data_IF_713707406899
#
_entry.id   IF_713707406899
#
_cell.length_a   1.000
_cell.length_b   1.000
_cell.length_c   1.000
_cell.angle_alpha   90.00
_cell.angle_beta   90.00
_cell.angle_gamma   90.00
#
_symmetry.space_group_name_H-M   'P 1'
#
loop_
_entity.id
_entity.type
_entity.pdbx_description
1 polymer ?
#
# COMPACT_ATOMS: atom_id res chain seq x y z
N UNK A 1 20.13 11.64 4.92
CA UNK A 1 21.24 12.34 4.62
C UNK A 1 21.70 13.35 5.69
N UNK A 2 22.38 13.51 6.04
CA UNK A 2 22.44 14.61 7.02
C UNK A 2 23.48 16.12 6.41
N UNK A 3 23.17 16.61 7.06
CA UNK A 3 23.76 18.57 6.35
C UNK A 3 25.52 18.52 7.20
N UNK A 4 26.11 18.91 6.74
CA UNK A 4 27.41 19.15 7.06
C UNK A 4 27.21 20.23 8.62
N UNK A 5 26.74 20.66 8.82
CA UNK A 5 26.60 21.40 10.47
C UNK A 5 26.17 20.39 11.50
N UNK A 6 25.44 18.97 10.99
CA UNK A 6 24.95 18.28 11.71
C UNK A 6 26.38 17.00 11.94
N UNK A 7 26.59 17.17 10.74
CA UNK A 7 28.02 16.04 10.64
C UNK A 7 28.83 16.17 11.75
N UNK A 8 29.70 17.60 11.33
CA UNK A 8 30.85 18.23 12.28
C UNK A 8 29.78 18.57 13.46
N UNK A 9 28.72 19.22 13.93
CA UNK A 9 28.49 19.23 15.48
C UNK A 9 28.11 17.86 16.20
N UNK A 10 27.93 16.67 15.45
CA UNK A 10 27.72 15.33 16.21
C UNK A 10 29.66 14.74 16.41
N UNK A 11 30.43 15.47 15.60
CA UNK A 11 31.59 14.81 15.96
C UNK A 11 32.01 15.30 16.90
N UNK A 12 32.16 17.03 17.20
CA UNK A 12 32.83 17.62 18.14
C UNK A 12 32.20 17.33 19.12
N UNK A 13 30.75 16.95 19.27
CA UNK A 13 30.16 16.97 20.53
C UNK A 13 30.29 15.65 21.05
N UNK A 14 31.23 14.47 20.20
CA UNK A 14 31.29 13.00 21.24
C UNK A 14 32.44 12.85 21.12
N UNK A 15 33.63 14.03 20.25
CA UNK A 15 34.83 14.25 21.04
C UNK A 15 35.07 15.19 22.03
N UNK A 16 34.40 15.73 22.67
CA UNK A 16 34.08 16.70 23.86
C UNK A 16 33.70 16.28 25.27
N UNK A 17 33.39 14.64 24.85
CA UNK A 17 32.96 13.75 25.84
C UNK A 17 31.23 13.77 26.09
N UNK A 18 30.23 14.58 24.99
CA UNK A 18 29.22 14.57 25.71
C UNK A 18 28.36 13.56 24.63
N UNK A 19 27.45 13.05 25.58
CA UNK A 19 26.56 11.61 25.68
C UNK A 19 25.54 12.06 24.36
N UNK A 20 24.97 10.53 23.79
CA UNK A 20 24.18 10.41 22.78
C UNK A 20 22.46 11.05 22.80
N UNK A 21 22.34 11.08 24.48
CA UNK A 21 21.12 11.55 24.56
C UNK A 21 21.28 13.44 24.41
N UNK A 22 22.27 14.12 25.06
CA UNK A 22 22.26 15.28 24.39
C UNK A 22 22.35 15.67 22.72
N UNK A 23 23.38 15.12 22.32
CA UNK A 23 23.69 14.97 20.61
C UNK A 23 22.40 15.21 20.14
N UNK A 24 21.48 14.07 20.40
CA UNK A 24 20.45 13.40 19.78
C UNK A 24 19.32 14.43 19.78
N UNK A 25 19.20 15.01 20.80
CA UNK A 25 18.41 16.26 21.36
C UNK A 25 18.77 17.86 20.37
N UNK A 26 19.90 18.24 20.22
CA UNK A 26 20.24 19.41 20.08
C UNK A 26 20.02 18.80 18.81
N UNK A 27 20.21 18.12 18.08
CA UNK A 27 20.44 17.69 15.96
C UNK A 27 19.36 16.97 15.93
N UNK A 28 18.08 17.15 16.71
CA UNK A 28 16.65 16.33 16.14
C UNK A 28 16.93 14.92 15.64
N UNK A 29 18.05 14.17 16.11
CA UNK A 29 18.34 12.59 15.06
C UNK A 29 18.17 11.71 15.94
N UNK A 30 18.40 10.55 15.18
CA UNK A 30 18.36 9.11 15.89
C UNK A 30 19.66 9.07 16.44
N UNK A 31 19.64 7.98 17.83
CA UNK A 31 20.90 6.92 18.19
C UNK A 31 21.48 6.08 17.08
N UNK A 32 20.84 5.39 16.15
CA UNK A 32 21.21 4.97 14.68
C UNK A 32 21.92 6.00 14.15
N UNK A 33 21.47 7.24 13.86
CA UNK A 33 21.83 8.65 13.26
C UNK A 33 23.44 9.12 13.61
N UNK A 34 23.89 9.19 15.32
CA UNK A 34 24.45 9.24 15.72
C UNK A 34 25.84 8.70 15.82
N UNK A 35 25.12 6.88 15.24
CA UNK A 35 26.16 5.92 15.54
C UNK A 35 27.18 5.88 14.47
N UNK A 36 26.11 6.10 13.15
CA UNK A 36 26.34 5.74 11.88
C UNK A 36 27.47 7.07 11.59
N UNK A 37 27.27 8.35 11.80
CA UNK A 37 27.86 9.18 11.97
C UNK A 37 29.60 9.44 12.53
N UNK A 38 29.69 8.53 13.47
CA UNK A 38 31.21 8.30 14.57
C UNK A 38 31.88 7.27 13.51
N UNK A 39 30.72 6.32 13.48
CA UNK A 39 31.61 4.88 12.58
C UNK A 39 32.30 5.46 11.42
N UNK A 40 31.75 6.48 10.44
CA UNK A 40 31.62 6.52 9.01
C UNK A 40 33.22 7.85 9.61
N UNK A 41 33.06 8.32 10.44
CA UNK A 41 34.36 9.30 10.88
C UNK A 41 35.37 8.49 11.24
N UNK A 42 35.59 7.43 12.23
CA UNK A 42 36.35 6.44 12.77
C UNK A 42 37.34 5.92 11.36
N UNK A 43 36.46 5.65 10.19
CA UNK A 43 36.73 4.81 8.82
C UNK A 43 37.53 5.64 7.82
N UNK A 44 36.94 6.64 7.79
CA UNK A 44 37.48 8.34 6.81
C UNK A 44 38.63 8.46 7.34
N UNK A 45 39.06 8.25 8.95
CA UNK A 45 40.15 8.49 9.25
C UNK A 45 40.97 10.02 9.38
N UNK A 46 40.02 11.06 8.73
CA UNK A 46 40.16 12.68 8.97
C UNK A 46 40.02 12.84 10.80
N UNK A 47 41.15 14.20 11.05
CA UNK A 47 40.66 15.22 12.25
C UNK A 47 39.48 16.07 11.92
N UNK A 48 39.03 16.06 12.71
CA UNK A 48 38.23 17.21 13.24
C UNK A 48 38.60 18.59 12.38
N UNK A 49 39.25 19.09 12.75
CA UNK A 49 39.96 20.21 11.87
C UNK A 49 40.42 20.22 10.27
N UNK A 50 40.69 18.80 10.00
CA UNK A 50 40.72 18.64 8.78
C UNK A 50 39.48 18.66 7.97
N UNK A 51 38.25 18.08 8.66
CA UNK A 51 36.93 18.12 8.15
C UNK A 51 36.08 19.57 8.34
N UNK A 52 36.89 20.50 9.41
CA UNK A 52 36.11 21.71 8.96
C UNK A 52 36.92 22.93 8.14
N UNK A 53 37.87 22.27 7.75
CA UNK A 53 38.59 22.73 6.42
C UNK A 53 38.55 22.56 5.17
N UNK A 54 37.87 21.37 5.07
CA UNK A 54 36.78 20.44 3.26
C UNK A 54 35.80 21.86 3.63
N UNK A 55 35.61 21.84 2.02
CA UNK A 55 34.34 22.33 1.86
C UNK A 55 33.04 21.64 2.32
N UNK A 56 31.65 22.32 2.25
CA UNK A 56 31.08 21.78 3.19
C UNK A 56 30.19 20.22 2.45
N UNK A 57 30.07 20.38 0.95
CA UNK A 57 29.62 19.38 -0.05
C UNK A 57 30.70 18.47 -0.17
N UNK A 58 31.35 18.06 0.28
CA UNK A 58 32.69 17.37 0.25
C UNK A 58 33.01 16.72 1.61
N UNK A 59 32.22 17.08 2.45
CA UNK A 59 32.03 16.52 3.83
C UNK A 59 31.03 15.69 3.39
N UNK A 60 29.74 16.04 3.18
CA UNK A 60 28.70 15.24 3.06
C UNK A 60 28.60 14.28 1.73
N UNK A 61 29.60 14.32 1.05
CA UNK A 61 29.47 13.05 -0.04
C UNK A 61 30.79 12.59 0.44
N UNK A 62 31.42 12.38 1.30
CA UNK A 62 32.49 11.82 2.21
C UNK A 62 31.66 10.95 3.17
N UNK A 63 30.68 11.90 3.66
CA UNK A 63 29.96 10.64 4.82
C UNK A 63 28.99 9.90 4.15
N UNK A 64 28.54 10.24 3.04
CA UNK A 64 26.96 9.80 2.55
C UNK A 64 27.59 9.87 0.76
N UNK A 65 28.24 8.77 0.57
CA UNK A 65 28.84 8.36 -1.24
C UNK A 65 27.72 8.51 -2.08
N UNK A 66 27.43 8.96 -3.27
CA UNK A 66 26.39 9.19 -3.78
C UNK A 66 26.45 7.33 -4.56
N UNK A 67 27.77 6.94 -4.42
CA UNK A 67 27.39 5.47 -4.76
C UNK A 67 26.88 4.60 -4.17
N UNK A 68 26.59 4.46 -2.62
CA UNK A 68 25.30 4.17 -2.08
C UNK A 68 24.26 4.24 -2.37
N UNK A 69 24.02 5.30 -3.37
CA UNK A 69 22.93 5.29 -4.19
C UNK A 69 23.05 4.43 -5.76
N UNK A 70 23.20 3.53 -5.30
CA UNK A 70 22.91 2.60 -6.00
C UNK A 70 21.19 2.38 -6.09
N UNK A 71 20.91 3.69 -7.18
CA UNK A 71 19.47 3.54 -7.99
C UNK A 71 20.27 2.83 -9.52
N UNK A 72 20.08 1.07 -9.03
CA UNK A 72 20.15 1.30 -10.71
C UNK A 72 18.73 1.63 -11.29
N UNK A 73 18.90 2.39 -12.34
CA UNK A 73 17.94 2.73 -13.42
C UNK A 73 17.40 1.55 -13.67
N UNK A 74 16.57 1.09 -12.84
CA UNK A 74 15.31 -0.18 -13.06
C UNK A 74 14.40 0.53 -14.73
N UNK A 75 14.66 0.09 -15.44
CA UNK A 75 13.50 0.39 -16.77
C UNK A 75 11.73 0.40 -16.04
N UNK A 76 11.46 1.94 -16.66
CA UNK A 76 10.04 1.85 -16.09
C UNK A 76 9.34 0.66 -16.98
N UNK A 77 8.42 0.19 -16.55
CA UNK A 77 7.31 -0.05 -17.58
C UNK A 77 6.27 0.74 -18.49
N UNK A 78 5.83 0.39 -19.39
CA UNK A 78 5.26 1.34 -20.08
C UNK A 78 3.65 1.28 -19.47
N UNK A 79 3.22 2.03 -19.00
CA UNK A 79 2.23 2.26 -18.29
C UNK A 79 0.86 2.58 -18.71
N UNK A 80 1.22 3.23 -20.00
CA UNK A 80 0.16 3.20 -20.92
C UNK A 80 -0.37 2.53 -21.66
N UNK A 81 0.30 1.26 -22.38
CA UNK A 81 0.10 0.24 -22.85
C UNK A 81 -0.68 -0.64 -21.52
N UNK A 82 0.15 -0.83 -20.56
CA UNK A 82 -0.24 -1.84 -19.25
C UNK A 82 -2.13 -1.04 -19.06
N UNK A 83 -2.25 0.35 -18.70
CA UNK A 83 -3.70 1.15 -19.11
C UNK A 83 -4.46 0.64 -19.77
N UNK A 84 -4.29 0.74 -21.11
CA UNK A 84 -5.08 0.59 -22.00
C UNK A 84 -5.68 -0.97 -22.01
N UNK A 85 -4.59 -2.12 -22.01
CA UNK A 85 -5.05 -3.18 -21.48
C UNK A 85 -6.14 -3.28 -20.53
N UNK A 86 -5.64 -3.10 -19.41
CA UNK A 86 -6.21 -3.17 -17.73
C UNK A 86 -7.66 -2.63 -18.61
N UNK A 87 -8.25 -1.65 -18.94
CA UNK A 87 -9.34 -0.84 -19.45
C UNK A 87 -10.32 -1.31 -20.78
N UNK A 88 -9.68 -2.69 -21.10
CA UNK A 88 -10.11 -4.05 -21.98
C UNK A 88 -10.23 -4.89 -21.22
N UNK A 89 -9.91 -5.09 -20.54
CA UNK A 89 -10.11 -6.13 -19.53
C UNK A 89 -11.19 -6.59 -18.67
N UNK A 90 -12.03 -7.79 -18.61
CA UNK A 90 -13.10 -7.50 -18.03
C UNK A 90 -13.26 -7.82 -16.40
N UNK A 91 -11.71 -8.15 -16.38
CA UNK A 91 -11.65 -8.04 -14.56
C UNK A 91 -10.07 -7.66 -14.53
N UNK A 92 -9.82 -6.51 -14.32
CA UNK A 92 -8.58 -5.97 -14.25
C UNK A 92 -7.59 -6.19 -13.32
N UNK A 93 -6.84 -6.63 -13.58
CA UNK A 93 -5.40 -7.02 -12.22
C UNK A 93 -4.31 -6.42 -12.25
N UNK A 94 -3.66 -5.30 -11.59
CA UNK A 94 -2.72 -4.65 -11.59
C UNK A 94 -1.71 -5.40 -10.78
N UNK A 95 -1.74 -6.62 -10.24
CA UNK A 95 -0.90 -7.83 -9.53
C UNK A 95 -0.13 -8.84 -11.06
N UNK A 96 -1.16 -9.13 -11.81
CA UNK A 96 -0.70 -9.90 -12.66
C UNK A 96 -0.14 -9.03 -14.12
N UNK A 97 -0.73 -7.73 -14.13
CA UNK A 97 -0.02 -7.03 -14.89
C UNK A 97 1.75 -6.72 -14.51
N UNK A 98 2.07 -6.82 -12.60
CA UNK A 98 2.94 -7.11 -12.61
C UNK A 98 4.22 -8.03 -13.13
N UNK A 99 3.36 -9.38 -12.37
CA UNK A 99 3.55 -10.42 -12.74
C UNK A 99 4.47 -10.95 -13.96
N UNK A 100 3.96 -10.45 -15.45
CA UNK A 100 4.32 -10.34 -16.78
C UNK A 100 5.74 -9.53 -16.85
N UNK A 101 5.13 -8.02 -16.28
CA UNK A 101 6.63 -7.67 -16.35
C UNK A 101 7.70 -7.71 -15.15
N UNK A 102 7.69 -8.24 -14.48
CA UNK A 102 8.70 -9.25 -13.83
C UNK A 102 9.34 -10.49 -14.08
N UNK A 103 8.84 -11.15 -15.29
CA UNK A 103 9.00 -12.76 -16.09
C UNK A 103 9.97 -11.89 -17.20
N UNK A 104 9.56 -10.18 -17.48
CA UNK A 104 10.44 -9.51 -19.06
C UNK A 104 11.78 -9.17 -18.17
N UNK A 105 11.81 -8.49 -16.90
CA UNK A 105 12.15 -7.92 -16.05
C UNK A 105 12.45 -8.36 -14.45
N UNK A 106 13.59 -9.38 -14.25
CA UNK A 106 13.84 -10.07 -13.13
C UNK A 106 14.07 -8.90 -12.18
N UNK A 107 15.22 -8.21 -12.69
CA UNK A 107 15.44 -7.21 -11.83
C UNK A 107 14.87 -6.10 -11.67
N UNK A 108 13.75 -5.85 -12.27
CA UNK A 108 12.95 -4.50 -12.36
C UNK A 108 11.72 -4.48 -10.44
N UNK A 109 11.05 -3.04 -10.90
CA UNK A 109 10.20 -2.96 -9.93
C UNK A 109 9.82 -4.12 -8.52
N UNK A 110 9.85 -4.04 -7.54
CA UNK A 110 8.89 -4.90 -6.78
C UNK A 110 7.26 -4.19 -7.12
N UNK A 111 6.26 -5.35 -6.50
CA UNK A 111 5.13 -4.97 -6.64
C UNK A 111 4.84 -3.64 -6.23
N UNK A 112 4.87 -3.54 -4.42
CA UNK A 112 4.74 -2.18 -3.68
C UNK A 112 5.31 -0.75 -4.46
N UNK A 113 6.23 -0.86 -5.30
CA UNK A 113 6.60 -0.05 -6.31
C UNK A 113 6.40 0.43 -7.43
N UNK A 114 5.84 -0.98 -8.09
CA UNK A 114 5.16 -0.89 -9.36
C UNK A 114 3.77 -0.32 -9.40
N UNK A 115 3.16 -0.61 -8.13
CA UNK A 115 2.22 0.15 -7.91
C UNK A 115 1.97 1.55 -7.88
N UNK A 116 2.82 2.00 -6.88
CA UNK A 116 3.29 3.61 -6.63
C UNK A 116 3.32 4.15 -7.57
N UNK A 117 4.43 3.65 -8.75
CA UNK A 117 4.61 4.58 -9.91
C UNK A 117 3.65 4.39 -10.66
N UNK A 118 2.69 3.43 -11.03
CA UNK A 118 1.43 3.39 -11.50
C UNK A 118 0.05 4.28 -11.44
N UNK A 119 0.29 4.83 -9.97
CA UNK A 119 -0.46 5.28 -9.50
C UNK A 119 -0.05 6.94 -9.73
N UNK A 120 1.16 7.17 -9.82
CA UNK A 120 1.87 8.62 -9.94
C UNK A 120 1.74 8.61 -11.39
N UNK A 121 1.42 7.66 -12.07
CA UNK A 121 1.40 8.06 -13.94
C UNK A 121 -0.22 8.19 -14.41
N UNK A 122 -1.50 7.65 -13.06
CA UNK A 122 -2.52 7.94 -13.72
C UNK A 122 -2.63 9.23 -13.17
N UNK A 123 -2.15 10.09 -11.98
CA UNK A 123 -2.35 10.94 -11.80
C UNK A 123 -1.98 12.43 -12.55
N UNK A 124 -0.90 11.65 -12.96
CA UNK A 124 0.05 12.94 -14.00
C UNK A 124 -0.73 13.30 -15.26
N UNK A 125 -1.15 11.60 -15.74
CA UNK A 125 -1.72 11.58 -17.28
C UNK A 125 -3.28 12.19 -17.65
N UNK A 126 -3.61 11.48 -16.37
CA UNK A 126 -5.73 10.99 -16.17
C UNK A 126 -5.89 12.02 -14.88
N UNK A 127 -5.60 12.41 -14.24
CA UNK A 127 -5.90 13.46 -13.07
C UNK A 127 -6.56 12.38 -11.88
N UNK A 128 -7.08 13.15 -11.04
CA UNK A 128 -7.32 12.27 -9.90
C UNK A 128 -8.98 12.69 -10.07
N UNK A 129 -10.25 11.37 -10.11
CA UNK A 129 -11.10 11.47 -10.22
C UNK A 129 -12.09 11.39 -8.73
N UNK A 130 -10.97 11.67 -7.79
CA UNK A 130 -11.45 11.57 -6.30
C UNK A 130 -12.28 12.63 -5.50
N UNK A 131 -13.49 12.58 -6.02
CA UNK A 131 -14.26 13.25 -4.93
C UNK A 131 -14.30 12.71 -3.71
N UNK A 132 -13.77 12.50 -2.72
CA UNK A 132 -13.86 11.97 -1.89
C UNK A 132 -15.05 13.06 -0.88
N UNK A 133 -16.21 12.42 -1.03
CA UNK A 133 -17.08 12.90 0.45
C UNK A 133 -16.95 11.99 1.71
N UNK A 134 -16.33 12.29 2.68
CA UNK A 134 -16.72 11.61 3.73
C UNK A 134 -18.15 11.17 4.05
N UNK A 135 -18.65 10.21 3.75
CA UNK A 135 -19.42 9.49 4.19
C UNK A 135 -19.90 8.93 5.67
N UNK A 136 -20.53 9.52 6.56
CA UNK A 136 -20.74 9.43 8.25
C UNK A 136 -21.45 7.91 7.80
N UNK A 137 -20.92 7.30 9.16
CA UNK A 137 -21.51 5.88 8.89
C UNK A 137 -21.62 5.85 10.71
N UNK A 138 -23.21 5.49 10.64
CA UNK A 138 -24.09 5.43 12.51
C UNK A 138 -23.91 3.90 12.41
N UNK A 139 -23.37 3.43 13.39
CA UNK A 139 -23.83 2.26 13.85
C UNK A 139 -25.12 1.51 13.88
N UNK A 140 -25.05 0.77 13.40
CA UNK A 140 -27.02 -0.33 13.22
C UNK A 140 -27.48 0.32 12.44
N UNK A 141 -27.12 1.90 11.33
CA UNK A 141 -28.21 2.28 10.66
C UNK A 141 -28.33 1.44 9.56
N UNK A 142 -27.42 1.28 8.65
CA UNK A 142 -27.71 0.53 7.06
C UNK A 142 -26.68 -0.53 7.15
N UNK A 143 -27.92 -1.69 6.76
CA UNK A 143 -26.69 -2.87 6.11
C UNK A 143 -26.97 -2.82 4.83
N UNK A 144 -25.83 -2.76 3.90
CA UNK A 144 -25.89 -2.90 2.19
C UNK A 144 -25.71 -4.36 1.83
N UNK A 145 -26.08 -4.22 1.20
CA UNK A 145 -27.12 -5.92 0.30
C UNK A 145 -26.88 -6.01 -0.97
N UNK A 146 -25.45 -7.16 -1.38
CA UNK A 146 -25.18 -7.16 -3.01
C UNK A 146 -25.15 -8.33 -3.38
N UNK A 147 -25.06 -8.73 -4.87
CA UNK A 147 -25.05 -9.94 -5.20
C UNK A 147 -23.41 -9.65 -6.02
N UNK A 148 -23.04 -10.82 -5.87
CA UNK A 148 -21.40 -10.86 -6.05
C UNK A 148 -21.84 -11.04 -7.79
N UNK A 149 -21.31 -9.87 -8.61
CA UNK A 149 -22.01 -10.01 -10.53
C UNK A 149 -20.70 -11.07 -10.93
N UNK A 150 -19.77 -11.89 -10.05
CA UNK A 150 -19.15 -12.71 -11.03
C UNK A 150 -20.03 -14.34 -10.16
N UNK A 151 -19.95 -15.30 -11.15
CA UNK A 151 -20.91 -16.72 -10.99
C UNK A 151 -20.14 -17.68 -11.26
N UNK A 152 -18.99 -17.87 -9.87
CA UNK A 152 -18.10 -19.21 -10.04
C UNK A 152 -19.03 -20.28 -9.93
N UNK A 153 -18.13 -21.36 -10.70
CA UNK A 153 -18.66 -23.03 -10.98
C UNK A 153 -18.17 -23.52 -9.74
N UNK A 154 -18.94 -23.29 -8.52
CA UNK A 154 -18.32 -24.21 -6.82
C UNK A 154 -18.89 -25.07 -6.87
N UNK A 155 -19.97 -25.39 -7.47
CA UNK A 155 -20.88 -26.76 -7.31
C UNK A 155 -20.86 -27.80 -8.22
N UNK A 156 -20.58 -28.78 -7.49
CA UNK A 156 -20.47 -29.86 -8.48
C UNK A 156 -21.75 -30.89 -7.81
N UNK A 157 -22.19 -31.47 -8.37
CA UNK A 157 -23.31 -32.57 -8.27
C UNK A 157 -22.43 -33.82 -8.04
N UNK A 158 -22.34 -34.59 -6.99
CA UNK A 158 -21.81 -35.94 -6.88
C UNK A 158 -22.65 -37.08 -7.42
N UNK A 159 -23.68 -36.71 -7.95
CA UNK A 159 -24.50 -37.88 -8.53
C UNK A 159 -24.16 -37.74 -10.27
N UNK A 160 -24.40 -36.74 -10.85
CA UNK A 160 -24.00 -36.87 -11.94
C UNK A 160 -22.95 -35.97 -13.02
N UNK A 161 -21.97 -35.24 -11.73
CA UNK A 161 -20.88 -34.77 -11.88
C UNK A 161 -21.25 -33.35 -12.67
N UNK A 162 -22.32 -32.76 -12.92
CA UNK A 162 -22.78 -31.14 -13.36
C UNK A 162 -22.24 -30.32 -12.47
N UNK A 163 -21.27 -28.97 -13.76
CA UNK A 163 -21.14 -27.92 -12.52
C UNK A 163 -21.99 -27.38 -12.62
N UNK A 164 -22.57 -26.45 -11.52
CA UNK A 164 -22.91 -24.99 -11.49
C UNK A 164 -22.91 -23.91 -11.38
N UNK A 165 -23.00 -22.83 -11.75
CA UNK A 165 -22.45 -21.29 -11.63
C UNK A 165 -23.48 -21.16 -10.39
N UNK A 166 -23.03 -21.32 -9.53
CA UNK A 166 -23.62 -20.37 -7.67
C UNK A 166 -23.65 -18.53 -7.75
N UNK A 167 -24.48 -17.70 -6.97
CA UNK A 167 -24.68 -16.65 -6.88
C UNK A 167 -24.02 -16.72 -5.05
N UNK A 168 -23.32 -15.95 -5.29
CA UNK A 168 -23.21 -15.27 -3.90
C UNK A 168 -23.66 -13.65 -3.44
N UNK A 169 -24.16 -13.84 -2.30
CA UNK A 169 -25.14 -13.54 -1.82
C UNK A 169 -23.78 -12.48 -0.46
N UNK A 170 -23.98 -11.49 -0.63
CA UNK A 170 -23.11 -10.56 0.37
C UNK A 170 -24.18 -9.53 0.76
N UNK A 171 -23.68 -9.13 2.65
CA UNK A 171 -24.05 -8.38 2.97
C UNK A 171 -23.14 -7.84 4.36
N UNK A 172 -23.10 -6.38 4.06
CA UNK A 172 -22.17 -5.63 5.10
C UNK A 172 -22.91 -4.42 5.74
N UNK A 173 -21.95 -4.39 6.87
CA UNK A 173 -22.47 -2.88 8.06
C UNK A 173 -21.12 -1.83 7.50
N UNK A 174 -22.03 -0.89 7.29
CA UNK A 174 -21.08 0.03 6.97
C UNK A 174 -20.15 0.77 8.19
N UNK A 175 -20.21 0.48 9.31
CA UNK A 175 -19.84 0.93 10.18
C UNK A 175 -18.62 0.07 10.55
N UNK A 176 -18.79 -0.91 11.08
CA UNK A 176 -17.97 -2.20 11.37
C UNK A 176 -16.89 -3.08 9.90
N UNK A 177 -17.64 -2.87 9.19
CA UNK A 177 -17.40 -3.61 8.48
C UNK A 177 -17.71 -5.15 8.17
N UNK A 178 -18.10 -5.65 8.95
CA UNK A 178 -18.51 -6.83 9.34
C UNK A 178 -19.26 -7.37 8.14
N UNK A 179 -19.36 -8.70 7.51
CA UNK A 179 -19.44 -9.66 6.31
C UNK A 179 -20.73 -10.30 6.75
N UNK A 180 -21.46 -10.79 5.88
CA UNK A 180 -22.08 -12.17 5.80
C UNK A 180 -22.56 -12.59 4.40
N UNK A 181 -21.84 -13.98 4.18
CA UNK A 181 -21.94 -14.06 2.87
C UNK A 181 -22.47 -15.61 2.67
N UNK A 182 -24.01 -15.81 1.82
CA UNK A 182 -24.25 -16.89 1.18
C UNK A 182 -24.09 -17.29 0.45
N UNK A 183 -24.40 -18.42 -0.26
CA UNK A 183 -24.18 -19.27 -1.82
C UNK A 183 -26.20 -19.79 -2.26
N UNK A 184 -26.59 -19.05 -3.31
CA UNK A 184 -27.54 -19.36 -3.72
C UNK A 184 -27.51 -20.20 -5.13
N UNK A 185 -28.43 -21.10 -6.09
CA UNK A 185 -28.60 -20.81 -7.14
C UNK A 185 -29.32 -20.06 -8.21
N UNK A 186 -29.86 -18.66 -7.21
CA UNK A 186 -30.12 -17.99 -8.33
C UNK A 186 -30.21 -16.79 -6.84
N UNK A 187 -30.73 -15.22 -8.09
CA UNK A 187 -30.62 -14.10 -7.49
C UNK A 187 -32.24 -13.91 -7.46
N UNK A 188 -33.03 -14.98 -7.51
CA UNK A 188 -34.94 -14.26 -7.40
C UNK A 188 -34.82 -13.96 -6.19
N UNK A 189 -36.03 -13.12 -5.83
CA UNK A 189 -36.92 -12.64 -4.85
C UNK A 189 -37.05 -13.90 -3.68
N UNK A 190 -37.05 -15.22 -3.91
CA UNK A 190 -36.88 -15.85 -2.52
C UNK A 190 -35.90 -15.70 -2.06
N UNK A 191 -34.80 -16.08 -2.82
CA UNK A 191 -33.39 -16.17 -2.78
C UNK A 191 -32.68 -14.98 -1.87
N UNK A 192 -33.57 -13.59 -2.16
CA UNK A 192 -33.09 -12.50 -1.67
C UNK A 192 -33.40 -12.53 -0.34
N UNK A 193 -34.64 -12.83 -0.51
CA UNK A 193 -35.74 -12.65 0.77
C UNK A 193 -34.94 -13.43 2.30
N UNK A 194 -34.58 -14.64 1.75
CA UNK A 194 -33.75 -15.93 2.81
C UNK A 194 -32.24 -15.77 2.83
N UNK A 195 -31.71 -14.89 1.88
CA UNK A 195 -30.65 -14.14 2.19
C UNK A 195 -30.44 -13.06 3.32
N UNK A 196 -31.31 -12.37 3.59
CA UNK A 196 -31.32 -11.28 4.13
C UNK A 196 -31.89 -11.42 5.91
N UNK A 197 -32.82 -12.48 5.46
CA UNK A 197 -33.38 -13.56 6.93
C UNK A 197 -32.04 -13.54 7.85
N UNK A 198 -31.49 -14.39 7.21
CA UNK A 198 -30.38 -15.60 7.87
C UNK A 198 -28.82 -14.49 8.18
N UNK A 199 -29.11 -13.35 7.32
CA UNK A 199 -27.96 -12.27 7.45
C UNK A 199 -28.15 -11.41 8.73
N UNK A 200 -29.99 -11.19 8.83
CA UNK A 200 -30.20 -10.62 10.11
C UNK A 200 -30.20 -11.53 11.29
N UNK A 201 -30.21 -12.40 10.96
CA UNK A 201 -29.81 -13.62 12.14
C UNK A 201 -28.23 -13.52 12.94
N UNK A 202 -27.44 -13.74 11.68
CA UNK A 202 -26.39 -14.05 11.79
C UNK A 202 -25.63 -12.98 12.38
N UNK A 203 -26.11 -11.22 12.56
CA UNK A 203 -25.92 -10.53 13.14
C UNK A 203 -26.39 -10.13 14.31
N UNK A 204 -27.49 -10.87 14.47
CA UNK A 204 -28.57 -10.66 16.20
C UNK A 204 -29.03 -9.46 16.21
N UNK A 205 -29.21 -8.73 14.71
CA UNK A 205 -29.36 -7.36 15.07
C UNK A 205 -30.35 -6.71 14.06
N UNK A 206 -31.42 -6.02 13.76
CA UNK A 206 -31.70 -5.28 13.10
C UNK A 206 -31.45 -4.05 12.40
N UNK A 207 -31.00 -3.63 11.47
CA UNK A 207 -30.70 -2.01 10.50
C UNK A 207 -32.02 -1.48 10.88
N UNK A 208 -31.39 0.33 11.03
CA UNK A 208 -32.79 0.67 10.35
C UNK A 208 -32.88 0.80 9.03
N UNK A 209 -31.80 0.70 7.64
CA UNK A 209 -32.30 0.59 6.81
C UNK A 209 -31.49 -0.73 6.17
N UNK A 210 -32.17 -1.12 4.96
CA UNK A 210 -31.70 -2.51 3.99
C UNK A 210 -31.40 -1.86 3.12
N UNK A 211 -29.90 -1.58 2.73
CA UNK A 211 -29.33 -0.85 1.26
C UNK A 211 -29.30 -1.75 0.25
N UNK A 212 -30.31 -2.42 -0.57
CA UNK A 212 -29.59 -2.85 -2.07
C UNK A 212 -29.05 -1.87 -3.18
N UNK A 213 -27.94 -2.37 -3.37
CA UNK A 213 -27.14 -1.74 -5.00
C UNK A 213 -27.89 -1.35 -6.18
N UNK A 214 -29.20 -2.80 -6.43
CA UNK A 214 -30.00 -2.65 -7.55
C UNK A 214 -31.58 -2.03 -7.11
N UNK A 215 -32.11 -0.89 -7.32
CA UNK A 215 -33.05 -0.67 -7.04
C UNK A 215 -33.56 -0.28 -8.62
#
# INVERSE_FOLDING_TARGET
MQKYSTIIGVIELRQSGIGYRTTKKRYNIGNSTVTLIMNRFHELGFSLEELKAMPPKKVEEAFYPPENLRRTEKELPDFFQIHQRMMAMETPDLAFQWMEYKKEHPNGYQLSQFYKLYRDFLRENFGQDSVSMPVERIPGERMYIDWVGNQPELLTDPATGEIHKVHVFATTFGFSSRVYAEVFLDERLPSFITGVAHALEYYGAVPKYLVPDNC
#
